data_IF_661809230505
#
_entry.id   IF_661809230505
#
_cell.length_a   1.000
_cell.length_b   1.000
_cell.length_c   1.000
_cell.angle_alpha   90.00
_cell.angle_beta   90.00
_cell.angle_gamma   90.00
#
_symmetry.space_group_name_H-M   'P 1'
#
loop_
_entity.id
_entity.type
_entity.pdbx_description
1 polymer ?
#
# COMPACT_ATOMS: atom_id res chain seq x y z
N UNK A 1 2.61 25.43 -12.81
CA UNK A 1 2.77 24.72 -11.95
C UNK A 1 3.24 25.22 -10.53
N UNK A 2 4.44 26.03 -10.74
CA UNK A 2 4.49 26.21 -8.61
C UNK A 2 3.88 27.48 -8.51
N UNK A 3 3.09 28.49 -9.04
CA UNK A 3 1.81 29.13 -8.57
C UNK A 3 0.80 28.81 -7.93
N UNK A 4 0.18 27.56 -8.31
CA UNK A 4 -0.57 26.81 -7.80
C UNK A 4 0.01 25.74 -6.58
N UNK A 5 0.83 25.25 -6.53
CA UNK A 5 1.25 24.56 -5.50
C UNK A 5 2.20 25.37 -4.12
N UNK A 6 2.00 27.26 -4.58
CA UNK A 6 2.29 27.74 -3.50
C UNK A 6 0.84 28.54 -2.84
N UNK A 7 -0.20 28.34 -3.84
CA UNK A 7 -1.53 29.13 -3.21
C UNK A 7 -2.32 28.21 -2.12
N UNK A 8 -1.90 26.38 -2.67
CA UNK A 8 -2.39 25.34 -1.90
C UNK A 8 -1.14 25.53 -0.34
N UNK A 9 0.05 25.33 -0.64
CA UNK A 9 0.75 25.20 0.45
C UNK A 9 0.09 26.27 1.84
N UNK A 10 -0.09 27.08 1.29
CA UNK A 10 -1.09 28.63 1.99
C UNK A 10 -2.07 28.29 2.57
N UNK A 11 -2.93 27.73 1.77
CA UNK A 11 -4.39 27.35 1.97
C UNK A 11 -3.95 26.62 3.10
N UNK A 12 -3.24 24.95 2.99
CA UNK A 12 -3.39 23.90 3.84
C UNK A 12 -2.85 24.37 5.03
N UNK A 13 -1.77 25.19 5.29
CA UNK A 13 -1.33 25.87 6.38
C UNK A 13 -2.20 26.61 6.89
N UNK A 14 -2.88 27.16 6.09
CA UNK A 14 -4.16 28.68 6.88
C UNK A 14 -5.29 27.78 7.66
N UNK A 15 -5.39 26.68 7.03
CA UNK A 15 -6.79 25.29 7.41
C UNK A 15 -5.98 24.61 8.60
N UNK A 16 -4.93 24.73 8.97
CA UNK A 16 -4.64 24.26 10.17
C UNK A 16 -4.30 24.69 11.20
N UNK A 17 -3.95 26.14 11.07
CA UNK A 17 -3.91 27.21 12.19
C UNK A 17 -2.21 27.55 12.34
N UNK A 18 -1.62 27.21 10.94
CA UNK A 18 -0.14 27.22 10.98
C UNK A 18 0.04 28.83 10.22
N UNK A 19 0.72 29.48 11.00
CA UNK A 19 1.07 30.73 10.11
C UNK A 19 2.49 30.76 10.11
N UNK A 20 2.37 30.60 8.83
CA UNK A 20 4.05 30.93 7.76
C UNK A 20 4.18 32.31 7.27
N UNK A 21 5.85 32.46 8.20
CA UNK A 21 6.13 33.73 7.46
C UNK A 21 7.24 33.21 7.16
N UNK A 22 7.25 33.71 5.84
CA UNK A 22 8.37 33.63 5.05
C UNK A 22 9.57 34.74 4.66
N UNK A 23 9.24 35.66 5.75
CA UNK A 23 10.48 36.68 6.03
C UNK A 23 12.04 36.68 5.84
N UNK A 24 12.72 35.34 6.67
CA UNK A 24 14.04 35.73 6.25
C UNK A 24 14.23 33.42 5.89
N UNK A 25 13.92 33.59 5.07
CA UNK A 25 14.62 31.83 4.39
C UNK A 25 15.19 31.98 3.38
N UNK A 26 16.92 32.36 2.66
CA UNK A 26 17.45 32.50 1.90
C UNK A 26 17.75 30.93 2.14
N UNK A 27 16.93 30.28 1.14
CA UNK A 27 17.27 28.80 0.63
C UNK A 27 16.95 28.58 -0.74
N UNK A 28 18.62 28.50 -1.43
CA UNK A 28 18.92 28.18 -2.33
C UNK A 28 18.44 28.42 -3.99
N UNK A 29 18.27 29.09 -4.74
CA UNK A 29 18.64 29.39 -5.97
C UNK A 29 17.40 29.10 -6.96
N UNK A 30 16.37 29.36 -6.65
CA UNK A 30 15.28 29.54 -7.59
C UNK A 30 13.98 29.80 -7.07
N UNK A 31 13.38 28.82 -6.13
CA UNK A 31 12.39 28.64 -4.94
C UNK A 31 11.71 29.93 -4.37
N UNK A 32 12.82 30.95 -3.73
CA UNK A 32 12.86 31.43 -2.85
C UNK A 32 12.44 32.84 -3.64
N UNK A 33 12.47 32.96 -4.94
CA UNK A 33 12.76 34.17 -5.39
C UNK A 33 11.06 34.45 -6.00
N UNK A 34 10.26 33.20 -5.78
CA UNK A 34 8.60 32.95 -6.26
C UNK A 34 7.87 33.42 -4.78
N UNK A 35 8.08 33.32 -3.57
CA UNK A 35 7.92 34.19 -2.07
C UNK A 35 7.63 35.07 -2.29
N UNK A 36 8.61 35.42 -2.22
CA UNK A 36 9.09 37.14 -1.94
C UNK A 36 7.97 38.13 -2.51
N UNK A 37 7.34 37.83 -3.72
CA UNK A 37 6.60 38.82 -4.50
C UNK A 37 4.86 38.75 -3.84
N UNK A 38 4.52 37.53 -3.54
CA UNK A 38 3.21 37.18 -2.76
C UNK A 38 2.81 37.39 -1.26
N UNK A 39 3.68 37.39 -0.34
CA UNK A 39 3.60 37.51 0.98
C UNK A 39 3.46 39.85 1.38
N UNK A 40 2.31 40.38 0.54
CA UNK A 40 2.10 41.49 0.91
C UNK A 40 0.48 41.04 1.39
N UNK A 41 0.28 40.78 2.57
CA UNK A 41 -0.60 40.97 2.91
C UNK A 41 -0.83 40.89 4.09
N UNK A 42 -0.74 42.49 4.81
CA UNK A 42 -1.68 42.53 6.24
C UNK A 42 -1.87 41.42 7.20
N UNK A 43 -1.01 41.88 8.41
CA UNK A 43 -0.61 42.22 10.03
C UNK A 43 -1.40 41.19 10.70
N UNK A 44 -0.54 40.35 10.83
CA UNK A 44 0.01 39.91 12.48
C UNK A 44 1.31 39.26 12.85
N UNK A 45 2.52 39.26 13.49
CA UNK A 45 3.35 39.30 13.65
C UNK A 45 3.69 37.62 14.50
N UNK A 46 3.42 36.52 14.13
CA UNK A 46 4.25 35.73 14.83
C UNK A 46 5.51 35.30 14.06
N UNK A 47 6.19 36.20 15.43
CA UNK A 47 8.19 35.88 15.32
C UNK A 47 8.28 34.30 15.53
N UNK A 48 8.56 33.50 14.59
CA UNK A 48 9.58 32.23 14.62
C UNK A 48 10.87 33.04 15.12
N UNK A 49 11.17 32.88 16.54
CA UNK A 49 12.57 33.00 16.92
C UNK A 49 13.46 31.93 16.10
N UNK A 50 14.41 32.02 15.33
CA UNK A 50 15.08 31.51 14.65
C UNK A 50 16.66 31.83 15.87
N UNK A 51 16.85 31.09 16.54
CA UNK A 51 17.77 31.28 17.47
C UNK A 51 19.08 30.31 17.02
N UNK A 52 20.33 30.39 16.70
CA UNK A 52 21.33 30.43 16.00
C UNK A 52 22.27 29.18 15.63
N UNK A 53 20.71 28.10 15.59
CA UNK A 53 21.04 26.95 15.07
C UNK A 53 20.68 26.41 13.61
N UNK A 54 21.40 27.14 12.46
CA UNK A 54 21.15 27.46 11.08
C UNK A 54 20.57 25.71 10.37
N UNK A 55 21.22 24.85 11.09
CA UNK A 55 21.48 23.08 10.87
C UNK A 55 19.83 22.39 11.18
N UNK A 56 19.37 23.34 12.63
CA UNK A 56 18.22 22.63 13.12
C UNK A 56 16.97 23.72 12.25
N UNK A 57 16.91 24.97 11.71
CA UNK A 57 16.37 25.18 10.92
C UNK A 57 15.83 24.56 9.41
N UNK A 58 17.27 24.10 8.63
CA UNK A 58 17.25 23.40 7.10
C UNK A 58 16.22 21.76 7.50
N UNK A 59 16.88 21.72 8.70
CA UNK A 59 16.54 19.73 9.12
C UNK A 59 14.91 20.32 9.19
N UNK A 60 14.25 21.50 9.59
CA UNK A 60 12.76 21.39 10.18
C UNK A 60 12.43 21.59 8.82
N UNK A 61 12.84 22.76 7.88
CA UNK A 61 12.17 22.86 6.65
C UNK A 61 12.50 21.69 5.55
N UNK A 62 13.36 21.08 5.41
CA UNK A 62 13.43 19.82 4.84
C UNK A 62 12.61 18.75 5.20
N UNK A 63 12.37 18.47 6.46
CA UNK A 63 11.31 17.66 7.51
C UNK A 63 9.74 18.07 6.62
N UNK A 64 9.62 19.60 6.94
CA UNK A 64 8.31 20.18 6.64
C UNK A 64 7.75 20.16 5.12
N UNK A 65 8.89 20.42 4.33
CA UNK A 65 8.88 19.80 2.76
C UNK A 65 8.61 18.61 1.91
N UNK A 66 9.15 17.93 3.03
CA UNK A 66 9.45 16.34 3.12
C UNK A 66 7.83 15.79 3.03
N UNK A 67 7.45 16.11 4.32
CA UNK A 67 5.67 16.12 4.66
C UNK A 67 4.93 16.18 3.72
N UNK A 68 5.08 17.97 3.67
CA UNK A 68 4.13 18.13 2.40
C UNK A 68 4.04 17.50 1.11
N UNK A 69 5.35 17.28 0.30
CA UNK A 69 5.35 16.19 -1.06
C UNK A 69 4.55 15.02 -0.26
N UNK A 70 4.96 14.43 0.70
CA UNK A 70 4.24 13.09 0.77
C UNK A 70 3.29 13.43 1.20
N UNK A 71 2.26 14.62 1.81
CA UNK A 71 0.66 14.61 1.84
C UNK A 71 -0.15 14.93 0.51
N UNK A 72 1.08 15.67 -0.41
CA UNK A 72 0.63 15.82 -1.92
C UNK A 72 0.91 14.34 -2.81
N UNK A 73 1.85 13.70 -2.72
CA UNK A 73 1.42 12.36 -3.41
C UNK A 73 0.60 11.11 -2.99
N UNK A 74 -0.43 11.82 -2.23
CA UNK A 74 -1.66 10.85 -1.44
C UNK A 74 -2.38 11.00 -2.50
N UNK A 75 -3.13 9.96 -2.89
CA UNK A 75 -4.65 10.13 -3.50
C UNK A 75 -5.76 9.89 -2.97
N UNK A 76 -5.34 9.33 -1.77
CA UNK A 76 -6.63 9.08 -0.38
C UNK A 76 -5.54 8.80 0.91
N UNK A 77 -6.64 10.15 1.48
CA UNK A 77 -6.21 9.88 3.14
C UNK A 77 -7.31 10.19 3.62
N UNK A 78 -7.45 9.20 4.76
CA UNK A 78 -8.41 9.41 5.07
C UNK A 78 -7.90 9.13 7.25
N UNK A 79 -8.16 10.03 7.38
CA UNK A 79 -7.81 10.67 9.14
C UNK A 79 -8.99 9.99 10.08
N UNK A 80 -9.04 9.37 11.55
CA UNK A 80 -9.18 9.66 12.56
C UNK A 80 -10.96 9.19 12.08
N UNK A 81 -11.00 7.82 11.28
CA UNK A 81 -11.95 7.44 11.27
C UNK A 81 -12.81 6.57 11.75
N UNK A 82 -13.87 7.04 12.99
CA UNK A 82 -14.76 6.17 13.93
C UNK A 82 -16.07 5.82 12.76
N UNK A 83 -16.52 4.75 13.39
CA UNK A 83 -17.73 4.31 12.97
C UNK A 83 -18.47 2.96 13.94
N UNK A 84 -19.39 3.57 14.68
CA UNK A 84 -20.19 2.75 15.59
C UNK A 84 -21.72 2.33 14.68
N UNK A 85 -21.59 0.96 14.45
CA UNK A 85 -23.23 0.54 14.06
C UNK A 85 -23.54 -0.19 15.49
N UNK A 86 -25.39 -0.45 15.49
CA UNK A 86 -26.23 -0.69 16.88
C UNK A 86 -25.35 -2.05 17.85
N UNK A 87 -24.64 -1.91 18.48
CA UNK A 87 -23.64 -2.44 19.50
C UNK A 87 -22.20 -3.28 19.11
N UNK A 88 -22.18 -2.49 18.09
CA UNK A 88 -20.74 -2.40 17.60
C UNK A 88 -20.29 -1.64 17.15
N UNK A 89 -18.69 -1.20 17.41
CA UNK A 89 -17.76 -0.34 17.11
C UNK A 89 -16.85 -0.76 16.13
N UNK A 90 -17.06 -0.63 14.53
CA UNK A 90 -16.71 -1.13 13.23
C UNK A 90 -15.77 -0.55 13.00
N UNK A 91 -15.27 0.76 13.32
CA UNK A 91 -13.88 1.62 13.55
C UNK A 91 -13.68 2.33 14.05
N UNK A 92 -12.44 2.77 14.93
CA UNK A 92 -12.32 3.08 16.14
C UNK A 92 -10.56 3.74 15.76
N UNK A 93 -10.86 5.12 15.32
CA UNK A 93 -9.42 6.22 15.35
C UNK A 93 -8.84 5.79 14.02
N UNK A 94 -9.31 5.20 13.27
CA UNK A 94 -8.30 4.37 12.15
C UNK A 94 -8.32 5.48 11.02
N UNK A 95 -6.96 5.45 10.37
CA UNK A 95 -6.10 6.58 9.87
C UNK A 95 -5.42 5.80 8.65
N UNK A 96 -5.77 6.20 7.34
CA UNK A 96 -5.07 5.41 6.09
C UNK A 96 -4.63 6.35 5.11
N UNK A 97 -3.07 6.65 4.54
CA UNK A 97 -2.43 7.68 3.71
C UNK A 97 -2.69 6.48 2.32
N UNK A 98 -3.17 6.67 1.19
CA UNK A 98 -2.70 5.81 0.31
C UNK A 98 -1.56 6.68 -0.88
N UNK A 99 -0.73 6.39 -0.88
CA UNK A 99 0.19 7.34 -2.10
C UNK A 99 -0.02 6.63 -3.41
N UNK A 100 -0.27 7.74 -4.39
CA UNK A 100 0.04 7.36 -5.49
C UNK A 100 0.86 6.36 -6.89
N UNK A 101 0.11 6.12 -7.51
CA UNK A 101 0.53 4.76 -8.07
C UNK A 101 1.35 3.61 -7.64
N UNK A 102 1.01 3.35 -6.48
CA UNK A 102 0.90 2.34 -5.44
C UNK A 102 -0.25 1.14 -5.36
N UNK A 103 0.24 -0.28 -5.07
CA UNK A 103 -1.01 -1.14 -4.38
C UNK A 103 -0.17 -0.87 -2.96
N UNK A 104 -1.68 -0.61 -2.42
CA UNK A 104 -1.62 -0.38 -1.05
C UNK A 104 -2.46 -1.51 -0.08
N UNK A 105 -1.80 -2.40 0.45
CA UNK A 105 -2.55 -3.68 1.16
C UNK A 105 -3.27 -2.98 2.66
N UNK A 106 -5.04 -3.20 2.57
CA UNK A 106 -5.74 -3.31 3.58
C UNK A 106 -5.62 -4.47 4.35
N UNK A 107 -5.06 -5.05 5.58
CA UNK A 107 -5.25 -6.09 5.75
C UNK A 107 -5.92 -6.22 7.52
N UNK A 108 -6.04 -7.51 7.49
CA UNK A 108 -6.69 -7.77 8.64
C UNK A 108 -7.53 -9.65 8.98
N UNK A 109 -8.21 -9.33 9.98
CA UNK A 109 -8.86 -10.42 10.33
C UNK A 109 -10.20 -10.31 9.66
N UNK A 110 -11.11 -11.13 9.64
CA UNK A 110 -12.65 -10.97 9.15
C UNK A 110 -13.18 -10.11 10.32
N UNK A 111 -13.78 -9.27 9.96
CA UNK A 111 -14.77 -8.17 10.87
C UNK A 111 -13.65 -7.30 11.28
N UNK A 112 -12.44 -7.32 11.26
CA UNK A 112 -11.66 -6.23 11.74
C UNK A 112 -12.20 -4.30 11.21
N UNK A 113 -12.62 -4.30 10.48
CA UNK A 113 -13.34 -3.07 9.56
C UNK A 113 -12.97 -3.12 8.54
N UNK A 114 -12.15 -3.54 7.54
CA UNK A 114 -11.86 -3.10 6.64
C UNK A 114 -13.18 -2.97 5.41
N UNK A 115 -13.81 -3.59 5.12
CA UNK A 115 -15.15 -3.70 4.57
C UNK A 115 -15.97 -2.73 5.16
N UNK A 116 -15.85 -1.87 6.44
CA UNK A 116 -16.35 -0.95 6.48
C UNK A 116 -15.96 0.55 6.23
N UNK A 117 -14.67 0.10 5.86
CA UNK A 117 -13.62 1.53 5.81
C UNK A 117 -13.20 1.71 3.94
N UNK A 118 -13.65 0.91 3.26
CA UNK A 118 -14.08 0.65 1.93
C UNK A 118 -15.10 1.52 1.85
N UNK A 119 -16.23 1.26 2.36
CA UNK A 119 -17.75 1.71 1.72
C UNK A 119 -17.42 3.34 2.06
N UNK A 120 -16.87 3.42 3.09
CA UNK A 120 -16.65 4.95 3.32
C UNK A 120 -15.55 5.74 2.82
N UNK A 121 -14.88 5.00 1.98
CA UNK A 121 -14.24 5.46 1.06
C UNK A 121 -14.91 5.38 -0.32
N UNK A 122 -15.83 4.90 -0.43
CA UNK A 122 -16.60 4.88 -1.59
C UNK A 122 -18.01 5.70 -1.46
N UNK A 123 -17.73 6.37 -0.86
CA UNK A 123 -19.23 7.37 0.01
C UNK A 123 -20.07 6.45 -0.25
N UNK A 124 -20.51 5.08 0.34
CA UNK A 124 -21.91 4.81 0.78
C UNK A 124 -22.16 4.68 2.23
N UNK A 125 -21.33 4.64 2.86
CA UNK A 125 -21.38 4.89 4.51
C UNK A 125 -20.84 6.10 4.90
N UNK A 126 -21.13 6.85 5.48
CA UNK A 126 -20.72 8.20 6.14
C UNK A 126 -20.30 7.81 7.45
N UNK A 127 -18.72 8.16 7.62
CA UNK A 127 -18.40 8.30 9.01
C UNK A 127 -18.90 8.59 10.39
N UNK A 128 -18.77 8.37 11.45
CA UNK A 128 -19.26 9.59 12.66
C UNK A 128 -18.53 10.37 13.38
N UNK A 129 -17.52 10.06 13.08
CA UNK A 129 -15.80 11.29 12.94
C UNK A 129 -14.69 11.08 12.45
N UNK A 130 -14.00 11.74 11.84
CA UNK A 130 -13.06 12.17 11.00
C UNK A 130 -13.18 12.13 9.93
N UNK A 131 -12.42 12.05 8.51
CA UNK A 131 -13.02 12.69 7.33
C UNK A 131 -12.04 12.10 6.34
N UNK A 132 -12.34 12.31 4.85
CA UNK A 132 -11.59 11.64 3.96
C UNK A 132 -11.48 12.34 3.17
N UNK A 133 -10.10 12.66 2.26
CA UNK A 133 -9.60 13.24 1.26
C UNK A 133 -9.33 12.50 0.76
N UNK A 134 -9.92 12.80 -0.87
CA UNK A 134 -9.45 12.31 -2.22
C UNK A 134 -9.08 13.29 -3.45
N UNK A 135 -7.92 13.33 -3.89
CA UNK A 135 -7.31 13.62 -5.00
C UNK A 135 -6.63 14.92 -4.39
N UNK A 136 -6.85 15.26 -3.09
CA UNK A 136 -6.00 16.93 -2.85
C UNK A 136 -7.37 17.35 -2.40
N UNK A 137 -8.61 17.09 -2.07
CA UNK A 137 -10.32 17.57 -1.68
C UNK A 137 -11.16 16.92 -0.93
N UNK A 138 -11.80 16.98 -0.26
CA UNK A 138 -12.86 16.18 0.70
C UNK A 138 -13.40 15.38 -0.11
N UNK A 139 -13.25 14.22 -0.01
CA UNK A 139 -14.40 13.02 -0.72
C UNK A 139 -15.38 13.98 -0.90
N UNK A 140 -16.31 13.59 -2.09
CA UNK A 140 -17.71 13.87 -2.24
C UNK A 140 -18.08 12.64 -3.10
N UNK A 141 -19.30 12.49 -3.24
CA UNK A 141 -20.17 11.89 -4.26
C UNK A 141 -19.77 11.94 -5.51
N UNK A 142 -19.34 12.65 -6.50
CA UNK A 142 -19.11 13.04 -7.78
C UNK A 142 -17.47 12.22 -8.00
N UNK A 143 -16.80 12.27 -6.60
CA UNK A 143 -15.53 11.38 -6.81
C UNK A 143 -15.58 10.03 -6.89
N UNK A 144 -17.17 9.13 -6.52
CA UNK A 144 -17.22 7.98 -7.10
C UNK A 144 -16.88 7.41 -8.20
N UNK A 145 -17.31 8.58 -9.19
CA UNK A 145 -16.71 8.57 -10.73
C UNK A 145 -15.57 7.92 -11.33
N UNK A 146 -14.46 8.74 -10.19
CA UNK A 146 -12.99 8.26 -10.47
C UNK A 146 -12.99 6.83 -9.68
N UNK A 147 -13.25 6.35 -8.65
CA UNK A 147 -13.35 5.04 -7.81
C UNK A 147 -13.79 4.18 -8.61
N UNK A 148 -13.43 3.03 -8.93
CA UNK A 148 -13.64 1.65 -9.42
C UNK A 148 -13.32 0.31 -8.20
N UNK A 149 -14.56 0.07 -8.01
CA UNK A 149 -14.46 -0.59 -6.63
C UNK A 149 -15.64 -2.20 -7.29
N UNK A 150 -14.68 -3.23 -6.66
CA UNK A 150 -14.37 -4.63 -6.92
C UNK A 150 -14.82 -5.62 -5.45
N UNK A 151 -16.29 -5.11 -4.98
CA UNK A 151 -16.77 -5.67 -3.67
C UNK A 151 -16.31 -7.31 -3.27
N UNK A 152 -16.75 -8.28 -2.41
CA UNK A 152 -16.11 -9.37 -2.03
C UNK A 152 -17.44 -10.26 -2.77
N UNK A 153 -18.74 -9.63 -2.25
CA UNK A 153 -20.04 -10.13 -3.20
C UNK A 153 -20.10 -9.63 -4.47
N UNK A 154 -20.60 -10.11 -5.07
CA UNK A 154 -21.04 -10.01 -6.72
C UNK A 154 -22.40 -9.39 -6.69
N UNK A 155 -22.44 -8.25 -7.47
CA UNK A 155 -23.04 -7.27 -7.67
C UNK A 155 -23.50 -7.99 -9.15
N UNK A 156 -23.70 -8.89 -9.84
CA UNK A 156 -24.13 -8.79 -11.20
C UNK A 156 -25.52 -9.75 -11.20
N UNK A 157 -26.19 -9.12 -12.45
CA UNK A 157 -27.59 -9.34 -12.50
C UNK A 157 -27.66 -10.79 -12.98
N UNK A 158 -27.73 -11.78 -12.22
CA UNK A 158 -28.19 -13.19 -13.24
C UNK A 158 -28.38 -13.68 -14.29
N UNK A 159 -29.61 -12.96 -14.51
CA UNK A 159 -30.50 -12.90 -15.74
C UNK A 159 -30.14 -12.00 -16.57
N UNK A 160 -29.16 -10.94 -16.66
CA UNK A 160 -28.82 -10.63 -18.16
C UNK A 160 -27.18 -11.20 -18.56
N UNK A 161 -27.55 -10.73 -19.82
CA UNK A 161 -26.09 -11.38 -20.55
C UNK A 161 -24.81 -10.51 -20.04
N UNK A 162 -23.81 -11.30 -19.90
CA UNK A 162 -22.24 -10.66 -20.22
C UNK A 162 -22.19 -8.74 -20.65
N UNK A 163 -22.25 -9.46 -22.20
CA UNK A 163 -22.18 -8.07 -23.08
C UNK A 163 -23.20 -6.73 -22.16
N UNK A 164 -24.49 -7.29 -22.35
CA UNK A 164 -25.32 -6.21 -21.97
C UNK A 164 -24.93 -5.76 -20.72
N UNK A 165 -24.75 -5.94 -19.76
CA UNK A 165 -24.20 -5.93 -18.56
C UNK A 165 -23.34 -5.07 -18.15
N UNK A 166 -22.37 -5.77 -18.79
CA UNK A 166 -20.61 -5.07 -18.94
C UNK A 166 -21.13 -3.95 -19.90
N UNK A 167 -21.77 -3.40 -21.01
CA UNK A 167 -21.94 -2.24 -21.13
C UNK A 167 -23.15 -1.04 -20.42
N UNK A 168 -23.95 -1.92 -19.77
CA UNK A 168 -24.74 -1.57 -18.53
C UNK A 168 -23.79 -0.81 -17.78
N UNK A 169 -22.87 -1.14 -17.18
CA UNK A 169 -22.04 -0.46 -15.99
C UNK A 169 -21.00 0.10 -16.76
N UNK A 170 -20.69 0.40 -18.14
CA UNK A 170 -19.71 1.24 -18.61
C UNK A 170 -20.37 2.55 -19.06
N UNK A 171 -21.66 2.49 -19.39
CA UNK A 171 -22.56 3.93 -19.81
C UNK A 171 -22.47 4.11 -18.31
N UNK A 172 -22.90 3.50 -17.31
CA UNK A 172 -23.43 4.29 -15.51
C UNK A 172 -22.08 4.76 -15.55
N UNK A 173 -20.59 4.56 -15.50
CA UNK A 173 -19.50 5.18 -15.26
C UNK A 173 -19.58 6.50 -16.68
N UNK A 174 -20.14 6.70 -16.89
CA UNK A 174 -19.74 7.80 -18.15
C UNK A 174 -19.78 7.68 -19.78
N UNK A 175 -19.03 6.66 -19.96
CA UNK A 175 -18.67 6.40 -20.88
C UNK A 175 -19.99 6.00 -22.31
N UNK A 176 -19.10 6.82 -23.75
CA UNK A 176 -19.71 6.73 -24.22
C UNK A 176 -20.38 5.56 -24.69
N UNK A 177 -21.42 5.46 -25.51
CA UNK A 177 -22.04 3.91 -26.36
C UNK A 177 -20.32 3.06 -26.99
N UNK A 178 -20.15 4.11 -27.64
CA UNK A 178 -19.27 3.72 -28.74
C UNK A 178 -17.54 3.59 -28.23
N UNK A 179 -17.19 4.49 -26.80
CA UNK A 179 -15.84 4.00 -26.07
C UNK A 179 -15.97 2.70 -25.22
N UNK A 180 -17.52 2.71 -24.30
CA UNK A 180 -17.56 1.23 -24.00
C UNK A 180 -17.38 0.25 -25.07
N UNK A 181 -18.09 0.06 -25.99
CA UNK A 181 -17.83 -1.19 -26.57
C UNK A 181 -16.52 -1.55 -27.04
N UNK A 182 -16.54 -0.35 -27.63
CA UNK A 182 -14.33 -0.22 -27.38
C UNK A 182 -13.79 -0.97 -26.52
N UNK A 183 -13.83 -0.24 -25.36
CA UNK A 183 -13.12 -0.91 -24.37
C UNK A 183 -13.25 -2.01 -23.68
N UNK A 184 -14.54 -2.73 -23.95
CA UNK A 184 -15.26 -3.94 -23.46
C UNK A 184 -14.61 -4.90 -24.31
N UNK A 185 -14.47 -4.86 -26.09
CA UNK A 185 -13.69 -5.83 -26.58
C UNK A 185 -12.38 -5.67 -26.48
N UNK A 186 -11.44 -4.99 -26.07
CA UNK A 186 -10.23 -4.96 -26.02
C UNK A 186 -10.10 -5.73 -24.62
N UNK A 187 -11.02 -5.30 -23.30
CA UNK A 187 -10.91 -6.08 -21.95
C UNK A 187 -10.99 -7.83 -22.25
N UNK A 188 -12.43 -7.85 -22.57
CA UNK A 188 -12.85 -9.25 -23.13
C UNK A 188 -11.77 -10.28 -24.12
N UNK A 189 -10.94 -9.42 -24.97
CA UNK A 189 -9.80 -10.24 -25.87
C UNK A 189 -8.60 -10.41 -24.68
N UNK A 190 -8.34 -9.23 -23.88
CA UNK A 190 -7.15 -9.35 -23.15
C UNK A 190 -7.01 -10.40 -21.58
N UNK A 191 -8.85 -10.88 -21.64
CA UNK A 191 -8.87 -11.83 -20.59
C UNK A 191 -9.72 -12.93 -20.89
N UNK A 192 -9.24 -13.11 -22.50
CA UNK A 192 -10.01 -14.35 -23.25
C UNK A 192 -11.22 -14.70 -22.65
N UNK A 193 -12.00 -14.08 -22.79
CA UNK A 193 -13.49 -14.26 -22.58
C UNK A 193 -14.51 -13.75 -23.83
N UNK A 194 -14.24 -13.28 -24.78
CA UNK A 194 -15.15 -12.88 -25.78
C UNK A 194 -15.66 -13.42 -26.19
N UNK A 195 -16.22 -14.70 -26.37
CA UNK A 195 -17.05 -15.64 -26.44
C UNK A 195 -17.90 -15.94 -25.14
N UNK A 196 -18.10 -15.20 -24.22
CA UNK A 196 -19.24 -15.09 -23.69
C UNK A 196 -20.20 -13.86 -23.32
N UNK A 197 -20.13 -12.95 -24.42
CA UNK A 197 -20.47 -11.62 -24.73
C UNK A 197 -22.37 -12.20 -24.76
N UNK A 198 -22.42 -13.37 -25.31
CA UNK A 198 -23.72 -13.24 -25.21
C UNK A 198 -24.52 -14.40 -24.22
N UNK A 199 -23.64 -15.06 -22.95
CA UNK A 199 -23.83 -16.33 -22.40
C UNK A 199 -24.67 -15.22 -21.26
N UNK A 200 -25.41 -15.59 -20.68
CA UNK A 200 -26.18 -14.96 -19.21
C UNK A 200 -25.68 -15.24 -17.87
N UNK A 201 -25.54 -14.76 -16.96
CA UNK A 201 -24.07 -14.21 -15.76
C UNK A 201 -24.51 -15.37 -14.83
N UNK A 202 -25.71 -16.38 -14.86
CA UNK A 202 -26.16 -17.34 -14.03
C UNK A 202 -25.48 -18.43 -14.64
N UNK A 203 -25.00 -18.89 -16.24
CA UNK A 203 -24.23 -19.78 -16.94
C UNK A 203 -22.61 -19.69 -16.50
N UNK A 204 -22.03 -18.52 -16.03
CA UNK A 204 -20.97 -18.47 -15.71
C UNK A 204 -20.26 -19.18 -13.99
N UNK A 205 -19.44 -19.55 -14.51
CA UNK A 205 -18.45 -20.66 -13.02
C UNK A 205 -18.42 -18.96 -12.17
N UNK A 206 -17.68 -19.54 -11.17
CA UNK A 206 -17.55 -18.45 -10.15
C UNK A 206 -16.10 -17.58 -10.23
N UNK A 207 -15.15 -17.90 -11.10
CA UNK A 207 -14.71 -17.33 -11.21
C UNK A 207 -14.57 -16.67 -12.79
N UNK A 208 -15.39 -17.05 -13.68
CA UNK A 208 -15.67 -16.54 -15.26
C UNK A 208 -16.44 -15.12 -14.71
N UNK A 209 -17.64 -14.94 -13.67
CA UNK A 209 -18.30 -13.81 -13.16
C UNK A 209 -16.97 -12.95 -12.49
N UNK A 210 -16.20 -13.43 -11.85
CA UNK A 210 -15.31 -12.97 -11.19
C UNK A 210 -14.32 -11.67 -12.55
N UNK A 211 -13.77 -12.58 -13.38
CA UNK A 211 -13.20 -11.65 -14.38
C UNK A 211 -14.16 -10.64 -15.37
N UNK A 212 -15.55 -10.63 -15.41
CA UNK A 212 -16.36 -10.06 -15.93
C UNK A 212 -16.61 -8.64 -14.96
N UNK A 213 -16.62 -9.20 -13.27
CA UNK A 213 -16.81 -8.12 -12.43
C UNK A 213 -15.62 -7.07 -12.54
N UNK A 214 -14.29 -7.59 -12.53
CA UNK A 214 -13.06 -7.09 -12.33
C UNK A 214 -12.95 -5.97 -13.68
N UNK A 215 -13.63 -6.72 -14.85
CA UNK A 215 -13.66 -5.60 -16.00
C UNK A 215 -14.55 -4.68 -16.22
N UNK A 216 -15.67 -4.87 -15.29
CA UNK A 216 -16.47 -3.49 -15.24
C UNK A 216 -16.17 -2.41 -14.21
N UNK A 217 -15.06 -2.89 -13.64
CA UNK A 217 -14.46 -2.12 -12.24
C UNK A 217 -13.31 -1.49 -12.57
N UNK A 218 -12.86 -2.08 -13.93
CA UNK A 218 -11.42 -0.81 -14.23
C UNK A 218 -11.87 -0.31 -15.64
N UNK A 219 -12.71 -0.56 -16.40
CA UNK A 219 -12.58 -0.02 -18.03
C UNK A 219 -12.78 1.12 -18.47
N UNK A 220 -13.33 2.20 -17.21
CA UNK A 220 -13.84 3.35 -17.01
C UNK A 220 -12.02 4.11 -16.99
N UNK A 221 -11.36 3.83 -16.66
CA UNK A 221 -9.65 4.07 -16.06
C UNK A 221 -9.60 4.82 -14.40
N UNK A 222 -10.34 4.73 -13.74
CA UNK A 222 -10.61 5.01 -12.58
C UNK A 222 -9.28 5.11 -11.79
N UNK A 223 -8.98 6.28 -11.58
CA UNK A 223 -8.11 6.97 -10.33
C UNK A 223 -7.13 6.32 -9.06
N UNK A 224 -8.18 5.53 -9.21
CA UNK A 224 -8.51 4.49 -7.51
C UNK A 224 -9.27 3.39 -7.99
N UNK A 225 -8.24 2.14 -7.83
CA UNK A 225 -9.03 0.99 -7.81
C UNK A 225 -9.21 0.54 -6.21
N UNK A 226 -10.38 -0.37 -6.06
CA UNK A 226 -10.75 -0.95 -4.57
C UNK A 226 -11.00 -2.28 -4.88
N UNK A 227 -10.03 -3.02 -4.45
CA UNK A 227 -10.44 -4.54 -4.73
C UNK A 227 -10.69 -5.38 -3.32
N UNK A 228 -11.60 -5.91 -3.03
CA UNK A 228 -12.57 -6.42 -1.57
C UNK A 228 -12.39 -7.97 -1.84
N UNK A 229 -11.49 -8.51 -1.03
CA UNK A 229 -10.64 -10.05 -1.53
C UNK A 229 -10.86 -10.43 -2.83
N UNK A 230 -10.33 -10.03 -3.76
CA UNK A 230 -10.45 -10.24 -5.15
C UNK A 230 -10.18 -11.70 -5.81
N UNK A 231 -9.45 -12.45 -4.80
CA UNK A 231 -8.98 -13.55 -5.10
C UNK A 231 -9.53 -14.69 -4.61
N UNK A 232 -10.61 -13.83 -4.16
CA UNK A 232 -11.44 -14.93 -3.28
C UNK A 232 -12.23 -16.23 -4.11
N UNK A 233 -11.71 -17.56 -4.42
CA UNK A 233 -12.61 -18.85 -5.22
C UNK A 233 -12.32 -18.40 -6.45
N UNK A 234 -11.06 -17.97 -6.75
CA UNK A 234 -10.38 -18.25 -8.34
C UNK A 234 -9.18 -19.64 -7.94
N UNK A 235 -9.09 -20.06 -8.75
CA UNK A 235 -7.63 -20.82 -9.24
C UNK A 235 -6.72 -20.54 -9.22
N UNK A 236 -5.53 -20.95 -8.69
CA UNK A 236 -4.42 -20.20 -8.78
C UNK A 236 -3.73 -19.47 -9.95
N UNK A 237 -4.00 -20.42 -11.79
CA UNK A 237 -3.90 -19.95 -12.45
C UNK A 237 -4.89 -18.54 -12.92
N UNK A 238 -6.46 -19.02 -12.36
CA UNK A 238 -6.85 -17.26 -12.65
C UNK A 238 -6.65 -15.87 -11.65
N UNK A 239 -5.98 -16.81 -10.50
CA UNK A 239 -5.31 -15.82 -9.38
C UNK A 239 -3.88 -14.59 -10.18
N UNK A 240 -3.63 -15.79 -11.12
CA UNK A 240 -1.96 -15.31 -11.39
C UNK A 240 -2.15 -13.94 -12.70
N UNK A 241 -3.19 -14.48 -13.45
CA UNK A 241 -3.60 -13.37 -14.13
C UNK A 241 -4.37 -11.76 -13.84
N UNK A 242 -5.20 -12.56 -12.86
CA UNK A 242 -5.59 -11.03 -12.35
C UNK A 242 -4.57 -9.95 -11.47
N UNK A 243 -3.35 -11.10 -11.06
CA UNK A 243 -2.28 -10.32 -10.07
C UNK A 243 -1.27 -9.40 -11.29
N UNK A 244 -1.33 -10.07 -12.42
CA UNK A 244 -0.34 -9.73 -13.91
C UNK A 244 -1.11 -8.67 -14.16
N UNK A 245 -2.98 -8.13 -14.33
CA UNK A 245 -3.51 -7.67 -14.91
C UNK A 245 -3.56 -6.12 -13.81
N UNK A 246 -3.29 -6.44 -12.00
CA UNK A 246 -3.54 -5.39 -10.91
C UNK A 246 -1.79 -4.57 -11.31
N UNK A 247 -1.20 -5.55 -11.63
CA UNK A 247 0.44 -4.73 -11.37
C UNK A 247 0.69 -4.12 -12.74
N UNK A 248 0.04 -4.22 -14.08
CA UNK A 248 0.18 -3.45 -15.14
C UNK A 248 -1.07 -2.01 -14.91
N UNK A 249 -1.83 -2.37 -14.46
CA UNK A 249 -2.55 -1.12 -14.23
C UNK A 249 -1.97 -0.36 -13.34
N UNK A 250 -1.07 -0.80 -12.29
CA UNK A 250 -0.19 -0.15 -11.52
C UNK A 250 0.82 0.92 -12.41
N UNK A 251 1.26 0.04 -13.14
CA UNK A 251 2.86 0.19 -13.84
C UNK A 251 2.39 1.74 -15.05
N UNK A 252 0.89 1.41 -15.41
CA UNK A 252 0.20 2.81 -16.21
C UNK A 252 -0.46 3.73 -15.47
N UNK A 253 0.30 4.03 -14.00
CA UNK A 253 -0.52 5.02 -13.23
C UNK A 253 -1.84 4.95 -12.22
N UNK A 254 -2.22 3.93 -12.73
CA UNK A 254 -3.61 3.80 -11.39
C UNK A 254 -2.73 3.64 -9.79
N UNK A 255 -3.80 3.94 -8.91
CA UNK A 255 -3.52 3.49 -7.78
C UNK A 255 -4.36 2.12 -7.30
N UNK A 256 -4.24 1.46 -6.70
CA UNK A 256 -4.88 0.19 -6.09
C UNK A 256 -4.67 0.21 -4.58
N UNK A 257 -5.85 0.04 -3.82
CA UNK A 257 -6.33 -0.27 -2.62
C UNK A 257 -6.90 -2.08 -2.82
N UNK A 258 -5.49 -2.88 -2.25
CA UNK A 258 -6.33 -3.94 -2.35
C UNK A 258 -6.45 -4.78 -0.69
N UNK A 259 -7.86 -5.37 -0.18
CA UNK A 259 -7.57 -6.25 0.91
C UNK A 259 -8.02 -7.35 0.71
N UNK A 260 -7.29 -8.29 2.39
CA UNK A 260 -7.13 -9.20 1.58
C UNK A 260 -6.32 -9.92 3.23
N UNK A 261 -6.58 -11.09 3.53
CA UNK A 261 -6.14 -11.82 4.78
C UNK A 261 -5.10 -12.95 4.08
N UNK A 262 -4.98 -13.03 2.76
CA UNK A 262 -3.68 -14.03 2.02
C UNK A 262 -2.39 -12.87 2.30
N UNK A 263 -1.47 -13.54 3.05
CA UNK A 263 -0.09 -12.63 3.46
C UNK A 263 0.81 -12.96 2.11
N UNK A 264 0.64 -14.14 1.65
CA UNK A 264 1.63 -14.37 0.25
C UNK A 264 1.08 -12.83 -1.03
N UNK A 265 0.00 -13.23 -0.89
CA UNK A 265 -0.66 -11.64 -2.44
C UNK A 265 -0.07 -10.22 -1.61
N UNK A 266 -0.14 -10.29 -0.21
CA UNK A 266 0.30 -8.99 -0.21
C UNK A 266 1.63 -8.90 -0.11
N UNK A 267 2.80 -9.77 0.08
CA UNK A 267 4.24 -9.77 -0.58
C UNK A 267 4.12 -9.55 -2.09
N UNK A 268 3.49 -10.50 -2.82
CA UNK A 268 3.52 -10.10 -4.16
C UNK A 268 3.14 -8.37 -4.64
N UNK A 269 2.11 -7.89 -4.41
CA UNK A 269 1.36 -6.99 -4.83
C UNK A 269 1.76 -5.64 -4.44
N UNK A 270 1.97 -5.60 -3.07
CA UNK A 270 2.07 -4.50 -2.28
C UNK A 270 3.17 -3.73 -1.86
N UNK A 271 2.93 -2.30 -2.29
CA UNK A 271 4.29 -1.61 -1.81
C UNK A 271 4.32 -0.82 -0.70
N UNK A 272 2.61 -0.75 0.05
CA UNK A 272 2.68 -0.49 1.64
C UNK A 272 1.47 -1.14 1.89
N UNK A 273 1.17 -1.59 3.08
CA UNK A 273 0.22 -2.06 4.18
C UNK A 273 -0.06 -0.57 5.36
N UNK A 274 -1.54 -0.94 5.91
CA UNK A 274 -2.16 -0.99 6.99
C UNK A 274 -2.82 -2.09 7.65
N UNK A 275 -2.49 -2.46 8.48
CA UNK A 275 -3.22 -3.83 9.48
C UNK A 275 -4.05 -3.07 10.48
N UNK A 276 -5.21 -3.64 9.91
CA UNK A 276 -6.54 -3.33 11.49
C UNK A 276 -6.55 -4.42 11.79
N UNK A 277 -6.84 -4.51 13.50
CA UNK A 277 -6.71 -5.38 14.15
C UNK A 277 -7.96 -4.82 15.16
N UNK A 278 -9.29 -5.36 15.29
CA UNK A 278 -9.98 -5.20 16.36
C UNK A 278 -10.65 -3.53 16.29
N UNK A 279 -10.80 -2.98 15.33
CA UNK A 279 -11.79 -1.87 14.12
C UNK A 279 -10.61 -0.63 14.70
N UNK A 280 -9.05 -0.81 14.76
CA UNK A 280 -7.96 -0.10 15.00
C UNK A 280 -7.02 -0.66 14.36
N UNK A 281 -5.77 0.66 13.89
CA UNK A 281 -4.45 0.57 13.57
C UNK A 281 -3.33 -0.07 14.49
N UNK A 282 -2.92 -0.88 13.82
CA UNK A 282 -2.04 -1.54 14.10
C UNK A 282 -0.63 -1.83 13.47
N UNK A 283 -0.71 -1.97 12.84
CA UNK A 283 0.71 -1.99 11.68
C UNK A 283 0.54 -0.82 10.17
N UNK A 284 1.14 -0.10 10.38
CA UNK A 284 1.25 0.77 8.77
C UNK A 284 2.39 0.90 8.10
N UNK A 285 2.66 0.78 7.19
CA UNK A 285 4.05 1.14 6.68
C UNK A 285 4.48 0.29 5.38
N UNK A 286 5.75 0.89 4.53
CA UNK A 286 6.33 0.07 3.28
C UNK A 286 6.66 -1.19 4.01
N UNK A 287 6.09 -2.33 2.84
CA UNK A 287 6.06 -4.19 2.94
C UNK A 287 7.63 -3.79 3.21
N UNK A 288 8.75 -3.87 2.61
CA UNK A 288 10.06 -4.43 2.68
C UNK A 288 10.49 -3.68 3.97
N UNK A 289 10.61 -2.51 4.05
CA UNK A 289 10.50 -1.59 5.98
C UNK A 289 9.75 -2.30 7.10
N UNK A 290 8.98 -2.83 6.81
CA UNK A 290 8.61 -3.91 8.20
C UNK A 290 8.92 -4.87 8.15
N UNK A 291 9.28 -5.67 7.09
CA UNK A 291 10.23 -7.05 6.84
C UNK A 291 11.61 -6.77 7.21
N UNK A 292 12.04 -5.87 7.27
CA UNK A 292 13.27 -5.67 8.03
C UNK A 292 13.32 -4.52 9.53
N UNK A 293 12.53 -4.25 10.01
CA UNK A 293 12.38 -3.63 11.29
C UNK A 293 12.02 -4.68 12.30
N UNK A 294 11.02 -6.10 11.66
CA UNK A 294 10.92 -6.86 12.08
C UNK A 294 11.47 -8.48 12.52
N UNK A 295 13.23 -8.41 11.01
CA UNK A 295 13.45 -8.74 10.46
C UNK A 295 14.83 -9.54 12.16
N UNK A 296 14.84 -10.22 12.15
CA UNK A 296 16.11 -10.80 13.07
C UNK A 296 17.74 -10.45 12.35
N UNK A 297 18.34 -10.46 12.65
CA UNK A 297 19.91 -10.62 11.96
C UNK A 297 20.20 -11.60 11.43
N UNK A 298 19.53 -12.48 11.13
CA UNK A 298 19.26 -13.85 10.35
C UNK A 298 20.19 -14.03 8.70
N UNK A 299 20.82 -14.64 8.33
CA UNK A 299 21.65 -14.73 7.19
C UNK A 299 21.52 -16.47 6.91
N UNK A 300 21.51 -16.80 5.47
CA UNK A 300 21.36 -18.06 4.98
C UNK A 300 22.58 -18.07 3.92
N UNK A 301 23.53 -18.64 4.22
CA UNK A 301 24.77 -19.14 3.08
C UNK A 301 24.43 -20.22 2.19
N UNK A 302 24.93 -20.35 1.29
CA UNK A 302 25.18 -21.31 0.51
C UNK A 302 26.18 -21.73 0.20
N UNK A 303 27.20 -22.73 0.57
CA UNK A 303 28.75 -22.95 0.19
C UNK A 303 28.99 -24.36 -0.30
N UNK A 304 30.25 -24.10 -0.59
CA UNK A 304 30.85 -25.89 -0.43
C UNK A 304 32.12 -25.38 -0.32
N UNK A 305 32.41 -26.86 0.78
CA UNK A 305 33.64 -26.76 1.68
C UNK A 305 32.76 -27.32 3.28
N UNK A 306 33.60 -27.54 3.95
CA UNK A 306 33.42 -28.63 5.21
C UNK A 306 32.58 -27.61 6.10
N UNK A 307 31.39 -27.93 6.48
CA UNK A 307 30.69 -26.71 7.17
C UNK A 307 31.46 -26.75 8.82
N UNK A 308 32.19 -27.58 9.03
CA UNK A 308 32.37 -26.98 10.61
C UNK A 308 33.72 -26.17 10.22
N UNK A 309 34.15 -26.03 9.22
CA UNK A 309 35.16 -24.46 8.61
C UNK A 309 34.36 -23.55 8.87
N UNK A 310 33.55 -23.66 8.26
CA UNK A 310 32.76 -22.01 8.73
C UNK A 310 31.71 -21.81 9.98
N UNK A 311 32.02 -23.58 10.47
CA UNK A 311 31.21 -23.21 12.10
C UNK A 311 32.02 -22.58 13.05
N UNK A 312 33.72 -23.04 13.01
CA UNK A 312 34.95 -22.21 13.70
C UNK A 312 34.59 -21.04 13.27
N UNK A 313 34.89 -20.72 11.75
CA UNK A 313 35.25 -19.01 11.39
C UNK A 313 34.45 -18.23 12.21
N UNK A 314 32.98 -18.43 12.49
CA UNK A 314 32.12 -17.66 12.99
C UNK A 314 31.63 -17.94 14.46
N UNK A 315 32.00 -18.70 15.00
CA UNK A 315 31.76 -19.48 16.35
C UNK A 315 32.42 -18.26 17.70
N UNK A 316 33.42 -17.25 17.02
CA UNK A 316 33.81 -16.70 17.85
C UNK A 316 33.32 -15.19 18.07
N UNK A 317 31.97 -15.09 17.09
CA UNK A 317 31.47 -13.90 16.76
C UNK A 317 30.46 -14.18 17.97
N UNK A 318 29.97 -14.78 18.48
CA UNK A 318 28.69 -15.11 19.00
C UNK A 318 27.66 -15.36 18.86
N UNK A 319 27.66 -15.69 17.03
CA UNK A 319 26.55 -16.24 16.31
C UNK A 319 26.31 -17.71 16.56
N UNK A 320 25.21 -17.53 16.25
CA UNK A 320 23.76 -18.70 16.07
C UNK A 320 24.62 -19.81 14.69
N UNK A 321 24.44 -20.25 15.14
CA UNK A 321 24.80 -21.44 13.87
C UNK A 321 23.92 -22.88 13.73
N UNK A 322 23.05 -22.49 12.52
CA UNK A 322 22.45 -24.00 11.65
C UNK A 322 22.75 -24.54 10.59
N UNK A 323 22.89 -25.79 10.59
CA UNK A 323 23.33 -26.51 9.48
C UNK A 323 22.34 -26.73 8.72
N UNK A 324 21.70 -26.29 7.87
CA UNK A 324 20.76 -27.01 6.67
C UNK A 324 21.07 -28.22 5.97
N UNK A 325 20.19 -28.78 4.76
CA UNK A 325 20.29 -29.70 3.95
C UNK A 325 21.55 -29.31 3.06
N UNK A 326 21.73 -30.11 2.28
CA UNK A 326 23.28 -30.16 1.02
C UNK A 326 22.09 -30.43 -0.18
N UNK A 327 21.89 -29.02 -1.36
CA UNK A 327 20.91 -29.31 -2.29
C UNK A 327 21.92 -30.35 -3.47
N UNK A 328 20.79 -30.37 -3.99
CA UNK A 328 20.77 -31.16 -5.44
C UNK A 328 22.21 -30.80 -6.35
N UNK A 329 23.03 -29.41 -6.04
CA UNK A 329 23.76 -29.02 -6.76
C UNK A 329 25.55 -29.48 -5.87
N UNK A 330 24.84 -29.88 -4.67
CA UNK A 330 26.52 -30.40 -3.64
C UNK A 330 26.72 -29.17 -2.86
N UNK A 331 26.12 -28.01 -2.83
CA UNK A 331 26.02 -26.92 -1.88
C UNK A 331 25.13 -27.35 -0.79
N UNK A 332 26.40 -27.03 0.45
CA UNK A 332 25.73 -26.74 1.92
C UNK A 332 24.92 -25.56 1.96
N UNK A 333 23.75 -25.77 3.13
CA UNK A 333 23.14 -24.68 3.33
C UNK A 333 23.64 -24.32 4.63
N UNK A 334 23.70 -23.14 5.68
CA UNK A 334 23.77 -22.48 6.93
C UNK A 334 22.69 -21.52 7.07
N UNK A 335 22.21 -21.01 8.47
CA UNK A 335 21.28 -20.45 8.76
C UNK A 335 22.37 -19.68 9.92
N UNK A 336 22.44 -18.43 9.91
CA UNK A 336 23.94 -17.96 11.17
C UNK A 336 22.89 -16.68 11.26
N UNK A 337 22.55 -16.66 12.68
CA UNK A 337 22.18 -15.62 13.39
C UNK A 337 23.21 -14.48 13.83
N UNK A 338 23.35 -13.01 13.80
CA UNK A 338 24.07 -12.59 14.26
C UNK A 338 23.27 -11.74 15.63
N UNK A 339 24.20 -11.01 16.77
CA UNK A 339 23.75 -9.80 17.53
C UNK A 339 23.70 -8.43 17.02
N UNK A 340 24.44 -8.37 16.11
CA UNK A 340 24.39 -6.98 15.53
C UNK A 340 23.88 -6.98 13.77
N UNK A 341 23.12 -6.17 13.30
CA UNK A 341 23.76 -5.97 11.58
C UNK A 341 25.04 -5.44 11.06
N UNK A 342 25.91 -4.94 12.57
CA UNK A 342 26.69 -4.34 12.00
C UNK A 342 27.99 -5.79 11.45
N UNK A 343 28.03 -6.65 12.50
CA UNK A 343 28.69 -8.26 12.38
C UNK A 343 28.61 -8.81 10.84
N UNK A 344 27.77 -8.17 10.29
CA UNK A 344 27.86 -8.80 8.29
C UNK A 344 28.89 -8.67 7.83
N UNK A 345 29.82 -7.88 8.06
CA UNK A 345 31.06 -7.68 7.05
C UNK A 345 32.14 -8.34 7.77
N UNK A 346 32.39 -8.30 9.13
CA UNK A 346 33.36 -9.75 9.32
C UNK A 346 32.85 -11.10 8.90
N UNK A 347 31.41 -11.12 9.77
CA UNK A 347 30.62 -12.65 8.84
C UNK A 347 31.10 -13.13 7.67
N UNK A 348 30.85 -11.94 6.56
CA UNK A 348 31.17 -12.52 4.90
C UNK A 348 33.17 -12.98 4.72
N UNK A 349 33.67 -11.96 5.12
CA UNK A 349 35.16 -11.89 5.58
C UNK A 349 35.16 -13.50 6.10
N UNK A 350 34.91 -13.56 7.54
CA UNK A 350 34.67 -15.40 8.16
C UNK A 350 34.83 -16.27 7.33
N UNK A 351 33.73 -16.02 6.98
CA UNK A 351 32.94 -17.14 6.17
C UNK A 351 33.72 -17.54 4.49
N UNK A 352 34.21 -16.45 3.54
CA UNK A 352 34.96 -16.31 2.70
C UNK A 352 36.05 -16.81 2.70
N UNK A 353 37.04 -16.69 4.13
CA UNK A 353 38.15 -17.32 3.96
C UNK A 353 38.20 -18.93 4.52
N UNK A 354 36.83 -19.46 5.09
CA UNK A 354 37.08 -20.61 5.24
C UNK A 354 35.92 -22.10 4.46
N UNK A 355 35.08 -21.16 3.53
CA UNK A 355 34.52 -21.77 2.53
C UNK A 355 34.51 -20.92 1.22
N UNK A 356 33.87 -21.77 0.64
CA UNK A 356 33.38 -21.30 -1.26
C UNK A 356 32.11 -20.94 -1.03
N UNK A 357 31.81 -19.33 -1.11
CA UNK A 357 30.40 -19.20 -0.49
C UNK A 357 29.98 -19.32 -2.10
N UNK A 358 28.90 -19.61 -2.17
CA UNK A 358 27.79 -19.86 -3.99
C UNK A 358 26.87 -18.86 -3.71
N UNK A 359 26.47 -18.42 -2.51
CA UNK A 359 24.92 -17.43 -2.51
C UNK A 359 24.97 -17.05 -0.58
N UNK A 360 24.95 -15.56 -0.46
CA UNK A 360 24.51 -15.20 1.07
C UNK A 360 22.95 -14.56 0.78
N UNK A 361 22.48 -14.58 1.39
CA UNK A 361 20.87 -14.06 1.83
C UNK A 361 20.60 -13.62 3.03
N UNK A 362 20.47 -12.01 3.09
CA UNK A 362 19.26 -11.71 4.67
C UNK A 362 17.68 -12.08 4.40
N UNK A 363 17.89 -12.92 5.72
CA UNK A 363 16.61 -13.75 5.82
C UNK A 363 15.81 -12.71 6.52
N UNK A 364 14.85 -12.28 5.44
CA UNK A 364 13.60 -11.20 6.60
C UNK A 364 12.36 -12.28 7.01
N UNK A 365 11.61 -11.78 7.82
CA UNK A 365 10.44 -12.76 8.04
C UNK A 365 9.10 -12.34 7.07
N UNK A 366 8.50 -13.52 7.25
CA UNK A 366 7.52 -13.42 6.24
C UNK A 366 6.25 -12.66 6.06
N UNK A 367 5.36 -12.12 5.59
CA UNK A 367 4.18 -11.11 6.51
C UNK A 367 3.55 -11.26 6.67
N UNK A 368 3.22 -13.16 6.77
CA UNK A 368 2.53 -14.15 7.76
C UNK A 368 3.28 -14.35 8.88
N UNK A 369 4.28 -14.29 9.43
CA UNK A 369 5.34 -14.09 10.61
C UNK A 369 4.92 -12.87 11.12
N UNK A 370 4.72 -11.85 10.53
CA UNK A 370 5.03 -9.67 10.80
C UNK A 370 3.52 -9.86 11.48
N UNK A 371 2.30 -10.76 10.97
CA UNK A 371 1.07 -10.80 11.28
C UNK A 371 0.68 -11.24 12.71
N UNK A 372 1.24 -12.24 12.32
CA UNK A 372 0.88 -12.85 13.81
C UNK A 372 1.33 -12.65 14.70
N UNK A 373 2.96 -12.26 15.11
CA UNK A 373 3.81 -11.36 15.84
C UNK A 373 2.80 -9.76 16.33
N UNK A 374 2.46 -8.94 14.93
CA UNK A 374 1.63 -7.82 15.05
C UNK A 374 0.01 -8.17 16.06
N UNK A 375 -0.74 -8.76 15.60
CA UNK A 375 -2.27 -9.51 15.75
C UNK A 375 -1.81 -9.25 17.63
N UNK A 376 -0.70 -10.82 17.87
CA UNK A 376 -0.38 -11.49 19.17
C UNK A 376 -0.10 -9.97 20.25
N UNK A 377 0.56 -9.17 19.92
CA UNK A 377 1.15 -8.05 20.94
C UNK A 377 0.01 -7.46 21.10
N UNK A 378 -1.07 -7.10 20.08
CA UNK A 378 -2.35 -5.86 20.36
C UNK A 378 -3.55 -6.84 21.07
N UNK A 379 -3.43 -8.31 20.92
CA UNK A 379 -4.43 -8.85 21.87
C UNK A 379 -4.05 -8.82 23.53
N UNK A 380 -2.39 -8.77 23.69
CA UNK A 380 -1.87 -9.16 24.97
C UNK A 380 -2.43 -7.37 25.25
N UNK A 381 -2.03 -6.45 25.09
CA UNK A 381 -2.34 -4.98 25.41
C UNK A 381 -3.61 -5.04 25.70
N UNK A 382 -4.62 -5.32 24.97
CA UNK A 382 -6.00 -5.48 25.34
C UNK A 382 -6.17 -5.53 26.58
N UNK A 383 -5.81 -7.03 27.20
CA UNK A 383 -6.12 -7.80 28.25
C UNK A 383 -5.24 -6.82 29.82
N UNK A 384 -4.97 -6.00 29.74
CA UNK A 384 -4.14 -5.18 30.67
C UNK A 384 -5.06 -3.70 31.32
#
# INVERSE_FOLDING_TARGET
MATQMGVRLLRFAEERGIILDFGYVKVVDSFCLMFKRQARCKGSSLRLFLTEDCNKSMFYASYMIKTFLSVMDNILIAENITKDFTGHRALDDVSIAVPRGKVYGLLGPNGAGKTTLIRIINHITAPDSGYVEFDGHALTAADVAHIGYLPEERGLYKKMKVGEQAMFFARLKGLSKHDAEKALRHWFDRLEISEWWDKKIEELSKGMAQKVQFIVTVLHQPKLLIFDEPFSGFDPINAGILKREILRLRSEGATVIFSTHNMASVEELCDEITLINRSRNILSGPVGRLREQFGANIYEFSFAGNPESLRAAVGHMGAGFDLGSVDDSGYARATISLQSPDDVRPLLAAANEAVHINSFHHVLPSMDDIFVAAVSASNSESKQ
#
